data_IF_542635067378
#
_entry.id   IF_542635067378
#
_cell.length_a   1.000
_cell.length_b   1.000
_cell.length_c   1.000
_cell.angle_alpha   90.00
_cell.angle_beta   90.00
_cell.angle_gamma   90.00
#
_symmetry.space_group_name_H-M   'P 1'
#
loop_
_entity.id
_entity.type
_entity.pdbx_description
1 polymer ?
#
# COMPACT_ATOMS: atom_id res chain seq x y z
N UNK A 1 -7.22 -17.23 7.15
CA UNK A 1 -6.11 -15.91 7.22
C UNK A 1 -5.99 -15.13 6.07
N UNK A 2 -7.15 -14.64 6.05
CA UNK A 2 -8.36 -13.97 4.79
C UNK A 2 -8.63 -12.32 5.22
N UNK A 3 -7.97 -11.92 6.34
CA UNK A 3 -8.74 -10.82 6.83
C UNK A 3 -7.29 -9.61 6.06
N UNK A 4 -6.46 -10.43 5.62
CA UNK A 4 -5.46 -8.69 4.86
C UNK A 4 -5.48 -8.42 3.64
N UNK A 5 -6.86 -8.60 2.60
CA UNK A 5 -7.21 -8.42 1.29
C UNK A 5 -8.13 -7.06 1.29
N UNK A 6 -8.43 -6.80 2.65
CA UNK A 6 -9.98 -5.63 2.60
C UNK A 6 -8.96 -4.56 3.11
N UNK A 7 -8.34 -4.33 4.16
CA UNK A 7 -8.05 -3.02 4.83
C UNK A 7 -7.17 -2.05 4.04
N UNK A 8 -6.65 -2.10 3.13
CA UNK A 8 -5.68 -1.27 2.05
C UNK A 8 -6.91 -0.71 1.44
N UNK A 9 -8.21 -1.27 0.72
CA UNK A 9 -9.31 -0.68 0.53
C UNK A 9 -10.05 0.24 1.60
N UNK A 10 -10.14 -0.48 2.70
CA UNK A 10 -10.87 0.19 4.22
C UNK A 10 -10.29 1.73 4.25
N UNK A 11 -8.85 2.00 4.24
CA UNK A 11 -8.20 3.09 4.37
C UNK A 11 -8.60 4.42 3.42
N UNK A 12 -8.53 3.96 2.03
CA UNK A 12 -8.88 4.21 1.05
C UNK A 12 -10.23 5.11 0.70
N UNK A 13 -11.35 4.29 1.54
CA UNK A 13 -12.39 4.70 1.54
C UNK A 13 -12.60 5.52 2.59
N UNK A 14 -11.95 5.17 3.44
CA UNK A 14 -11.49 6.11 4.84
C UNK A 14 -11.73 8.13 4.60
N UNK A 15 -10.54 7.87 3.76
CA UNK A 15 -10.15 9.06 2.86
C UNK A 15 -11.23 9.94 1.96
N UNK A 16 -11.83 9.14 1.43
CA UNK A 16 -13.04 9.70 0.42
C UNK A 16 -14.06 10.51 1.17
N UNK A 17 -14.36 9.60 2.53
CA UNK A 17 -15.23 10.02 3.19
C UNK A 17 -15.14 11.34 3.93
N UNK A 18 -13.39 11.38 4.68
CA UNK A 18 -12.82 12.74 5.11
C UNK A 18 -13.13 13.48 4.31
N UNK A 19 -12.31 13.67 2.75
CA UNK A 19 -12.43 14.68 1.94
C UNK A 19 -14.27 15.33 1.52
N UNK A 20 -14.92 14.12 1.51
CA UNK A 20 -16.59 14.47 1.16
C UNK A 20 -16.97 15.27 2.74
N UNK A 21 -16.75 14.65 3.62
CA UNK A 21 -17.53 15.25 4.83
C UNK A 21 -16.17 16.58 5.89
N UNK A 22 -15.23 16.95 4.90
CA UNK A 22 -14.42 18.34 5.38
C UNK A 22 -15.57 19.48 5.35
N UNK A 23 -15.40 20.29 6.34
CA UNK A 23 -15.73 21.38 6.14
C UNK A 23 -15.73 22.56 4.90
N UNK A 24 -14.78 21.89 4.25
CA UNK A 24 -14.43 22.71 3.05
C UNK A 24 -15.16 22.76 1.76
N UNK A 25 -15.72 20.89 1.76
CA UNK A 25 -16.82 20.61 0.89
C UNK A 25 -18.38 20.57 1.36
N UNK A 26 -18.47 20.90 2.42
CA UNK A 26 -19.44 20.66 3.15
C UNK A 26 -20.90 21.76 2.40
N UNK A 27 -20.82 23.14 1.80
CA UNK A 27 -21.25 23.59 1.48
C UNK A 27 -21.68 23.58 0.17
N UNK A 28 -20.65 22.87 -0.63
CA UNK A 28 -20.93 21.40 -1.98
C UNK A 28 -21.63 20.18 -2.11
N UNK A 29 -21.24 19.58 -0.74
CA UNK A 29 -22.24 18.72 -1.02
C UNK A 29 -23.55 18.79 0.18
N UNK A 30 -24.08 20.17 0.80
CA UNK A 30 -25.32 20.43 1.15
C UNK A 30 -25.82 21.23 -0.44
N UNK A 31 -25.11 21.82 -1.38
CA UNK A 31 -26.08 21.90 -2.32
C UNK A 31 -26.45 20.63 -3.32
N UNK A 32 -25.57 19.84 -3.41
CA UNK A 32 -25.88 18.66 -4.10
C UNK A 32 -26.97 17.87 -3.10
N UNK A 33 -26.71 17.54 -2.14
CA UNK A 33 -27.83 16.99 -1.26
C UNK A 33 -28.92 18.09 -0.82
N UNK A 34 -29.11 19.35 -1.10
CA UNK A 34 -30.12 20.28 -1.56
C UNK A 34 -30.90 19.85 -2.41
N UNK A 35 -29.93 19.77 -3.83
CA UNK A 35 -30.50 19.52 -5.03
C UNK A 35 -31.58 18.15 -4.67
N UNK A 36 -30.72 17.37 -4.00
CA UNK A 36 -31.85 15.87 -3.76
C UNK A 36 -32.77 16.11 -2.86
N UNK A 37 -33.48 17.21 -2.93
CA UNK A 37 -34.40 17.67 -2.02
C UNK A 37 -34.12 17.24 -0.11
N UNK A 38 -32.94 16.71 0.53
CA UNK A 38 -32.35 16.89 1.54
C UNK A 38 -32.15 18.26 1.99
N UNK A 39 -32.83 19.45 1.79
CA UNK A 39 -32.29 20.84 2.60
C UNK A 39 -32.47 21.11 4.24
N UNK A 40 -32.63 20.22 4.68
CA UNK A 40 -33.02 20.34 6.25
C UNK A 40 -31.97 19.39 6.71
N UNK A 41 -31.48 19.09 6.49
CA UNK A 41 -30.57 18.10 7.59
C UNK A 41 -29.51 19.23 8.42
N UNK A 42 -29.97 19.94 9.60
CA UNK A 42 -29.06 20.18 10.63
C UNK A 42 -28.29 18.91 11.07
N UNK A 43 -27.88 18.04 10.04
CA UNK A 43 -27.42 16.73 10.70
C UNK A 43 -26.07 16.21 11.23
N UNK A 44 -26.05 17.73 12.06
CA UNK A 44 -24.91 17.61 12.51
C UNK A 44 -24.39 18.95 13.82
N UNK A 45 -25.74 19.55 14.50
CA UNK A 45 -26.06 20.51 15.66
C UNK A 45 -25.11 19.62 16.47
N UNK A 46 -23.94 20.29 17.25
CA UNK A 46 -23.05 19.90 18.17
C UNK A 46 -22.49 18.96 18.43
N UNK A 47 -22.34 17.70 17.51
CA UNK A 47 -22.01 16.71 17.78
C UNK A 47 -21.24 16.34 16.54
N UNK A 48 -20.99 17.32 15.20
CA UNK A 48 -19.94 17.45 13.94
C UNK A 48 -18.63 17.56 14.38
N UNK A 49 -18.17 18.26 15.43
CA UNK A 49 -16.90 18.37 16.33
C UNK A 49 -16.30 16.75 16.59
N UNK A 50 -17.28 15.92 17.37
CA UNK A 50 -16.72 14.76 17.68
C UNK A 50 -16.63 13.84 16.93
N UNK A 51 -17.62 14.13 15.73
CA UNK A 51 -17.27 13.00 14.43
C UNK A 51 -16.26 13.49 13.80
N UNK A 52 -15.74 14.92 13.65
CA UNK A 52 -14.70 15.16 12.49
C UNK A 52 -13.12 14.77 13.30
N UNK A 53 -13.44 14.75 14.60
CA UNK A 53 -12.01 14.08 15.82
C UNK A 53 -11.91 12.97 15.53
N UNK A 54 -12.92 11.69 15.43
CA UNK A 54 -12.93 10.91 15.30
C UNK A 54 -12.27 10.19 13.85
N UNK A 55 -12.83 11.10 12.74
CA UNK A 55 -12.71 10.75 11.56
C UNK A 55 -10.86 11.00 11.34
N UNK A 56 -10.17 11.86 12.44
CA UNK A 56 -8.77 12.19 11.99
C UNK A 56 -8.35 11.42 12.70
N UNK A 57 -8.72 10.67 14.05
CA UNK A 57 -8.06 9.91 14.96
C UNK A 57 -8.05 8.39 13.75
N UNK A 58 -8.87 8.06 13.19
CA UNK A 58 -9.30 7.19 12.46
C UNK A 58 -8.06 7.16 11.19
N UNK A 59 -7.99 8.56 10.54
CA UNK A 59 -6.99 8.66 9.69
C UNK A 59 -5.27 8.04 10.37
N UNK A 60 -5.29 8.82 11.24
CA UNK A 60 -4.21 8.48 12.17
C UNK A 60 -3.55 7.49 12.42
N UNK A 61 -4.36 6.30 13.04
CA UNK A 61 -4.44 4.80 12.66
C UNK A 61 -4.57 4.37 11.40
N UNK A 62 -5.25 4.36 10.90
CA UNK A 62 -4.69 4.07 9.24
C UNK A 62 -3.60 4.15 8.62
N UNK A 63 -3.22 5.43 9.15
CA UNK A 63 -1.31 5.96 8.45
C UNK A 63 -0.14 4.76 9.40
N UNK A 64 -0.79 4.60 10.89
CA UNK A 64 0.07 4.00 11.56
C UNK A 64 0.20 2.71 11.46
N UNK A 65 -1.02 1.63 11.15
CA UNK A 65 -1.04 0.78 10.32
C UNK A 65 -0.14 0.46 9.10
N UNK A 66 -0.51 1.54 8.49
CA UNK A 66 0.10 1.40 6.87
C UNK A 66 1.68 1.84 7.03
N UNK A 67 2.68 2.15 8.39
CA UNK A 67 3.29 2.34 8.83
C UNK A 67 4.42 0.98 9.40
N UNK A 68 2.97 0.34 9.88
CA UNK A 68 3.57 -1.15 10.61
C UNK A 68 3.86 -1.77 9.16
N UNK A 69 3.34 -1.95 8.11
CA UNK A 69 3.44 -2.61 7.13
C UNK A 69 4.58 -2.69 5.84
N UNK A 70 5.06 -1.25 5.87
CA UNK A 70 5.64 -1.14 5.02
C UNK A 70 6.86 -0.30 5.13
N UNK A 71 6.97 0.21 6.51
CA UNK A 71 8.21 0.40 6.92
C UNK A 71 8.40 1.64 6.80
N UNK A 72 7.72 2.92 5.98
CA UNK A 72 7.89 3.78 5.41
C UNK A 72 7.30 5.30 6.40
N UNK A 73 8.58 6.20 6.94
CA UNK A 73 8.14 6.99 8.12
C UNK A 73 7.42 8.18 7.21
N UNK A 74 7.51 8.23 6.04
CA UNK A 74 7.37 10.02 5.32
C UNK A 74 5.76 10.20 5.78
N UNK A 75 4.70 9.40 5.16
CA UNK A 75 3.56 9.95 5.19
C UNK A 75 3.18 10.19 6.88
N UNK A 76 4.06 9.43 8.06
CA UNK A 76 3.50 9.84 9.37
C UNK A 76 4.14 11.27 9.38
N UNK A 77 5.32 11.57 8.82
CA UNK A 77 5.71 12.57 9.40
C UNK A 77 4.94 13.94 8.73
N UNK A 78 4.59 13.98 8.04
CA UNK A 78 3.28 15.30 7.40
C UNK A 78 1.77 14.99 8.15
N UNK A 79 1.30 13.88 8.58
CA UNK A 79 0.34 13.70 9.26
C UNK A 79 0.01 14.48 10.47
N UNK A 80 0.83 13.86 11.20
CA UNK A 80 1.17 13.78 12.50
C UNK A 80 1.03 15.14 13.00
N UNK A 81 1.83 16.57 12.43
CA UNK A 81 2.09 17.22 12.10
C UNK A 81 0.63 18.56 11.97
N UNK A 82 0.36 17.74 11.07
CA UNK A 82 -0.77 18.45 10.08
C UNK A 82 -2.18 17.90 11.25
N UNK A 83 -2.34 16.84 12.09
CA UNK A 83 -3.74 16.19 13.12
C UNK A 83 -3.29 17.66 14.32
N UNK A 84 -1.92 17.87 14.20
CA UNK A 84 -1.80 18.66 15.60
C UNK A 84 -2.37 20.09 15.30
N UNK A 85 -2.09 20.59 14.16
CA UNK A 85 -2.71 22.11 13.85
C UNK A 85 -4.13 22.47 13.35
N UNK A 86 -4.44 21.00 13.17
CA UNK A 86 -6.43 21.21 13.32
C UNK A 86 -6.43 21.01 14.38
N UNK A 87 -5.89 20.14 15.96
CA UNK A 87 -6.59 20.37 17.17
C UNK A 87 -6.47 22.27 17.67
N UNK A 88 -4.76 22.92 17.14
CA UNK A 88 -4.75 23.50 17.57
C UNK A 88 -5.57 24.87 16.74
N UNK A 89 -5.85 24.74 15.78
CA UNK A 89 -6.97 25.55 15.22
C UNK A 89 -7.92 25.41 15.56
N UNK A 90 -9.01 24.55 16.19
CA UNK A 90 -9.90 24.39 16.83
C UNK A 90 -10.61 24.59 18.26
N UNK A 91 -8.98 24.31 18.92
CA UNK A 91 -8.78 24.33 20.84
C UNK A 91 -8.54 25.93 21.17
N UNK A 92 -7.68 26.40 20.57
CA UNK A 92 -6.94 27.28 20.87
C UNK A 92 -7.06 28.73 20.01
N UNK A 93 -7.15 28.78 18.25
CA UNK A 93 -7.27 29.88 17.65
C UNK A 93 -8.27 29.83 17.05
N UNK A 94 -9.85 30.34 17.01
CA UNK A 94 -10.47 30.36 16.44
C UNK A 94 -11.09 30.64 14.99
N UNK A 95 -9.13 30.82 14.03
CA UNK A 95 -9.14 31.09 12.75
C UNK A 95 -8.90 29.77 12.31
N UNK A 96 -10.06 29.43 11.15
CA UNK A 96 -10.22 28.33 10.27
C UNK A 96 -8.96 27.89 9.31
N UNK A 97 -8.16 28.73 9.54
CA UNK A 97 -7.11 28.80 8.47
C UNK A 97 -5.85 27.90 9.08
N UNK A 98 -5.75 27.55 9.48
CA UNK A 98 -5.16 26.67 10.75
C UNK A 98 -5.77 25.01 10.14
N UNK A 99 -7.25 24.73 10.52
CA UNK A 99 -8.00 23.79 9.80
C UNK A 99 -7.39 23.33 8.57
N UNK A 100 -7.77 24.47 7.89
CA UNK A 100 -7.50 24.49 6.13
C UNK A 100 -6.16 23.55 5.39
N UNK A 101 -5.30 24.50 6.32
CA UNK A 101 -3.50 23.94 6.17
C UNK A 101 -3.39 22.50 6.31
N UNK A 102 -3.93 21.94 8.03
CA UNK A 102 -3.81 20.80 8.31
C UNK A 102 -4.29 19.73 7.58
N UNK A 103 -5.44 20.10 7.02
CA UNK A 103 -6.73 19.31 5.93
C UNK A 103 -5.95 18.80 4.93
N UNK A 104 -5.44 20.06 4.24
CA UNK A 104 -3.93 19.96 2.99
C UNK A 104 -3.24 19.11 3.48
N UNK A 105 -2.22 19.28 4.13
CA UNK A 105 -1.60 18.39 4.72
C UNK A 105 -1.58 17.21 4.76
N UNK A 106 -3.12 16.66 5.54
CA UNK A 106 -3.02 15.30 5.68
C UNK A 106 -3.77 14.71 4.24
N UNK A 107 -4.46 15.68 3.25
CA UNK A 107 -4.06 15.11 1.78
C UNK A 107 -3.19 14.84 0.98
N UNK A 108 -1.90 15.66 1.33
CA UNK A 108 -0.31 15.65 0.69
C UNK A 108 -0.07 14.38 1.85
N UNK A 109 -0.11 13.98 2.50
CA UNK A 109 0.45 12.68 3.50
C UNK A 109 -0.17 11.37 3.01
N UNK A 110 -1.69 11.31 2.31
CA UNK A 110 -2.29 10.43 1.73
C UNK A 110 -2.09 10.28 0.75
N UNK A 111 -1.63 11.20 0.10
CA UNK A 111 -1.59 11.00 -1.48
C UNK A 111 0.33 10.63 -1.69
N UNK A 112 0.95 11.25 -0.85
CA UNK A 112 2.20 10.52 -0.60
C UNK A 112 2.10 8.53 -0.19
N UNK A 113 0.87 8.57 0.48
CA UNK A 113 0.95 7.52 0.78
C UNK A 113 0.47 6.36 -0.13
N UNK A 114 -0.75 6.59 -0.75
CA UNK A 114 -1.05 6.32 -1.96
C UNK A 114 -0.13 5.96 -3.08
N UNK A 115 0.85 6.52 -3.61
CA UNK A 115 1.68 6.74 -4.21
C UNK A 115 3.20 5.66 -4.36
N UNK A 116 2.92 6.05 -2.58
CA UNK A 116 4.11 5.06 -1.94
C UNK A 116 3.83 3.59 -2.17
N UNK A 117 2.35 3.11 -1.66
CA UNK A 117 2.09 2.05 -1.85
C UNK A 117 1.80 1.50 -2.67
N UNK A 118 1.31 2.18 -4.13
CA UNK A 118 1.35 2.19 -5.17
C UNK A 118 2.89 2.15 -6.00
N UNK A 119 3.75 2.63 -5.94
CA UNK A 119 5.51 2.16 -6.28
C UNK A 119 5.75 0.89 -5.05
N UNK A 120 5.00 0.64 -4.12
CA UNK A 120 5.68 -0.75 -3.46
C UNK A 120 4.71 -1.59 -3.73
N UNK A 121 3.73 -1.37 -4.69
CA UNK A 121 2.80 -2.32 -5.92
C UNK A 121 3.53 -3.33 -6.75
N UNK A 122 4.64 -2.89 -7.09
CA UNK A 122 5.14 -3.69 -7.94
C UNK A 122 6.07 -5.17 -7.53
N UNK A 123 5.74 -5.82 -6.02
CA UNK A 123 6.31 -6.95 -6.12
C UNK A 123 6.03 -7.48 -4.35
N UNK A 124 5.26 -7.99 -4.16
CA UNK A 124 4.09 -8.01 -3.23
C UNK A 124 5.81 -9.08 -1.99
N UNK A 125 5.98 -9.99 -3.13
CA UNK A 125 7.05 -11.01 -2.88
C UNK A 125 8.76 -10.56 -2.90
N UNK A 126 9.14 -9.07 -3.28
CA UNK A 126 10.73 -8.31 -3.00
C UNK A 126 11.34 -8.44 -1.72
N UNK A 127 12.63 -8.75 -2.05
CA UNK A 127 13.56 -8.55 -0.95
C UNK A 127 14.67 -8.42 -1.27
N UNK A 128 15.44 -7.40 -0.52
CA UNK A 128 16.79 -7.09 -0.56
C UNK A 128 17.56 -8.07 -0.37
N UNK A 129 18.36 -8.40 -1.44
CA UNK A 129 19.56 -8.93 -1.87
C UNK A 129 20.79 -8.19 -2.30
N UNK A 130 22.05 -8.22 -2.03
CA UNK A 130 23.06 -7.52 -1.65
C UNK A 130 22.88 -5.95 -2.04
N UNK A 131 21.75 -5.42 -1.40
CA UNK A 131 21.70 -4.05 -1.14
C UNK A 131 20.72 -3.26 -2.72
N UNK A 132 20.29 -4.36 -3.45
CA UNK A 132 19.07 -4.20 -4.59
C UNK A 132 17.93 -4.83 -4.45
N UNK A 133 16.95 -4.29 -4.99
CA UNK A 133 15.45 -5.09 -4.99
C UNK A 133 15.19 -6.04 -5.71
N UNK A 134 15.20 -7.47 -4.96
CA UNK A 134 14.90 -8.43 -6.26
C UNK A 134 13.28 -9.24 -5.80
N UNK A 135 13.18 -9.58 -7.20
CA UNK A 135 11.45 -10.44 -6.81
C UNK A 135 12.10 -12.00 -6.78
N UNK A 136 11.73 -12.38 -5.30
CA UNK A 136 11.45 -14.11 -5.37
C UNK A 136 10.50 -15.27 -6.07
N UNK A 137 9.32 -14.25 -6.24
CA UNK A 137 8.37 -14.94 -6.79
C UNK A 137 8.60 -15.31 -8.47
N UNK A 138 8.79 -16.72 -8.47
CA UNK A 138 9.07 -16.93 -10.44
C UNK A 138 8.23 -18.29 -10.70
N UNK A 139 7.38 -17.95 -11.56
CA UNK A 139 6.55 -19.38 -12.27
C UNK A 139 7.55 -19.69 -13.05
N UNK A 140 7.96 -21.41 -12.44
CA UNK A 140 8.32 -22.16 -13.47
C UNK A 140 7.27 -22.94 -13.89
N UNK A 141 7.88 -23.24 -15.24
CA UNK A 141 7.07 -24.06 -16.48
C UNK A 141 8.10 -25.62 -17.23
N UNK A 142 7.49 -26.27 -16.75
CA UNK A 142 7.66 -27.44 -16.92
C UNK A 142 7.84 -27.53 -18.87
N UNK A 143 8.96 -27.64 -18.70
CA UNK A 143 9.45 -28.27 -20.39
C UNK A 143 8.66 -29.75 -20.77
N UNK A 144 8.54 -30.52 -20.35
CA UNK A 144 8.22 -31.74 -20.62
C UNK A 144 6.40 -32.05 -20.58
N UNK A 145 5.93 -31.49 -19.70
CA UNK A 145 4.86 -31.57 -19.80
C UNK A 145 3.70 -29.97 -19.96
N UNK A 146 4.46 -28.90 -20.07
CA UNK A 146 4.24 -27.62 -20.12
C UNK A 146 2.94 -27.15 -18.84
N UNK A 147 3.08 -27.50 -17.75
CA UNK A 147 2.74 -27.63 -16.51
C UNK A 147 3.20 -26.24 -16.04
N UNK A 148 2.72 -25.07 -15.21
CA UNK A 148 3.04 -23.79 -14.27
C UNK A 148 2.87 -24.09 -13.12
N UNK A 149 3.99 -23.91 -12.21
CA UNK A 149 3.57 -23.46 -10.90
C UNK A 149 4.33 -22.13 -10.31
N UNK A 150 3.78 -21.50 -9.91
CA UNK A 150 4.50 -20.18 -8.96
C UNK A 150 5.02 -20.69 -7.16
N UNK A 151 6.40 -20.41 -7.57
CA UNK A 151 7.32 -21.05 -6.45
C UNK A 151 8.05 -19.21 -6.00
N UNK A 152 7.93 -19.56 -4.38
CA UNK A 152 9.40 -18.47 -4.43
C UNK A 152 10.77 -19.11 -4.44
N UNK A 153 11.52 -18.02 -4.85
CA UNK A 153 13.02 -18.63 -4.73
C UNK A 153 14.15 -18.46 -3.72
N UNK A 154 14.73 -19.15 -3.23
CA UNK A 154 15.63 -19.43 -2.08
C UNK A 154 16.51 -18.40 -2.13
N UNK A 155 16.73 -17.63 -1.34
CA UNK A 155 17.85 -16.39 -1.64
C UNK A 155 19.05 -17.35 -1.00
N UNK A 156 18.91 -18.38 -0.66
CA UNK A 156 20.16 -18.99 0.75
C UNK A 156 20.85 -19.99 -0.34
N UNK A 157 20.28 -20.33 -1.35
CA UNK A 157 21.13 -21.38 -2.50
C UNK A 157 20.46 -21.28 -3.69
N UNK A 158 21.20 -21.99 -4.26
CA UNK A 158 21.54 -21.95 -5.93
C UNK A 158 20.21 -23.18 -6.18
N UNK A 159 18.81 -23.19 -6.49
CA UNK A 159 18.33 -24.40 -7.31
C UNK A 159 18.74 -25.22 -8.03
N UNK A 160 19.66 -26.17 -7.97
CA UNK A 160 19.77 -26.76 -9.69
C UNK A 160 18.94 -27.60 -9.99
N UNK A 161 18.17 -28.22 -9.04
CA UNK A 161 17.56 -29.13 -9.25
C UNK A 161 15.89 -29.42 -8.97
N UNK A 162 15.06 -29.52 -9.58
CA UNK A 162 13.81 -29.23 -9.28
C UNK A 162 13.17 -30.36 -9.75
N UNK A 163 11.66 -30.75 -9.39
CA UNK A 163 11.10 -31.85 -9.30
C UNK A 163 9.89 -31.33 -9.85
N UNK A 164 9.46 -31.51 -10.82
CA UNK A 164 7.92 -31.31 -11.26
C UNK A 164 7.37 -32.24 -10.54
N UNK A 165 5.88 -31.42 -9.88
CA UNK A 165 5.04 -31.95 -9.36
C UNK A 165 4.10 -32.71 -10.52
N UNK A 166 4.03 -31.95 -11.33
CA UNK A 166 2.83 -33.39 -12.21
C UNK A 166 3.75 -34.21 -12.83
N UNK A 167 4.68 -34.43 -13.49
CA UNK A 167 5.01 -35.62 -14.46
C UNK A 167 6.47 -36.40 -13.41
N UNK A 168 6.94 -35.50 -12.09
CA UNK A 168 8.09 -35.97 -11.63
C UNK A 168 9.69 -36.25 -11.92
N UNK A 169 9.60 -35.05 -12.98
CA UNK A 169 10.67 -35.10 -13.95
C UNK A 169 11.33 -34.15 -13.49
N UNK A 170 13.07 -34.57 -13.22
CA UNK A 170 13.88 -33.59 -12.32
C UNK A 170 14.57 -33.06 -12.98
N UNK A 171 14.03 -31.81 -13.40
CA UNK A 171 14.71 -30.50 -14.31
C UNK A 171 15.99 -30.00 -13.96
N UNK A 172 16.81 -29.94 -14.75
CA UNK A 172 18.39 -29.57 -14.61
C UNK A 172 18.57 -27.92 -15.28
N UNK A 173 19.17 -27.33 -15.07
CA UNK A 173 19.23 -26.00 -15.88
C UNK A 173 19.56 -26.58 -17.15
N UNK A 174 19.60 -25.81 -18.47
CA UNK A 174 20.19 -25.50 -19.77
C UNK A 174 21.78 -25.49 -19.73
N UNK A 175 22.32 -25.35 -20.42
CA UNK A 175 23.56 -25.31 -20.52
C UNK A 175 23.63 -23.59 -20.57
N UNK A 176 24.64 -23.04 -20.12
CA UNK A 176 24.83 -21.61 -19.90
C UNK A 176 24.20 -20.75 -18.71
N UNK A 177 23.16 -21.40 -18.15
CA UNK A 177 21.96 -21.10 -17.02
C UNK A 177 22.84 -21.46 -15.63
N UNK A 178 22.80 -20.83 -14.60
CA UNK A 178 22.92 -21.29 -13.20
C UNK A 178 22.17 -22.24 -12.18
N UNK A 179 20.77 -22.20 -13.03
CA UNK A 179 19.47 -22.52 -11.64
C UNK A 179 18.25 -22.93 -12.38
N UNK A 180 17.46 -23.91 -12.34
CA UNK A 180 16.40 -23.99 -13.16
C UNK A 180 15.99 -22.38 -12.64
N UNK A 181 15.33 -21.61 -12.43
CA UNK A 181 14.76 -20.29 -12.40
C UNK A 181 15.11 -19.73 -13.42
N UNK A 182 16.65 -19.83 -13.73
CA UNK A 182 17.12 -18.65 -15.28
C UNK A 182 16.60 -19.74 -16.62
N UNK A 183 16.27 -21.28 -16.36
CA UNK A 183 16.49 -21.89 -17.32
C UNK A 183 14.87 -21.57 -18.00
N UNK A 184 13.73 -22.10 -16.91
CA UNK A 184 12.72 -22.25 -16.91
C UNK A 184 11.56 -21.43 -16.42
N UNK A 185 12.18 -20.22 -15.39
CA UNK A 185 11.21 -19.48 -14.41
C UNK A 185 11.11 -18.32 -15.58
N UNK A 186 9.57 -17.81 -14.95
CA UNK A 186 9.36 -16.31 -15.76
C UNK A 186 10.58 -15.49 -15.14
N UNK A 187 10.96 -15.06 -13.87
CA UNK A 187 11.65 -14.72 -13.10
C UNK A 187 13.41 -14.91 -12.63
N UNK A 188 14.50 -14.24 -13.09
CA UNK A 188 15.68 -15.00 -13.11
C UNK A 188 15.77 -15.19 -12.15
N UNK A 189 17.14 -15.74 -11.44
CA UNK A 189 17.59 -15.82 -10.41
C UNK A 189 17.94 -14.56 -9.33
N UNK A 190 18.20 -14.57 -8.24
CA UNK A 190 18.57 -13.23 -7.46
C UNK A 190 19.98 -12.40 -7.95
N UNK A 191 20.92 -13.50 -8.18
CA UNK A 191 22.27 -13.12 -8.29
C UNK A 191 22.21 -12.40 -9.32
N UNK A 192 21.27 -12.83 -10.66
CA UNK A 192 21.68 -12.37 -12.14
C UNK A 192 20.34 -10.90 -11.86
N UNK A 193 19.59 -10.78 -11.47
CA UNK A 193 18.94 -9.56 -10.60
C UNK A 193 19.64 -8.55 -10.24
N UNK A 194 20.18 -8.83 -9.48
CA UNK A 194 21.63 -8.10 -8.48
C UNK A 194 22.08 -7.75 -9.49
N UNK A 195 22.52 -8.34 -11.01
CA UNK A 195 23.69 -7.78 -12.01
C UNK A 195 25.23 -8.61 -11.07
N UNK A 196 25.12 -9.97 -10.51
CA UNK A 196 26.00 -10.33 -10.12
C UNK A 196 26.16 -11.51 -10.65
N UNK A 197 27.54 -11.88 -10.71
CA UNK A 197 27.78 -13.41 -11.73
C UNK A 197 27.01 -14.30 -10.90
N UNK A 198 26.23 -15.45 -11.63
CA UNK A 198 25.73 -16.80 -11.18
C UNK A 198 26.58 -17.04 -9.81
N UNK A 199 26.03 -17.39 -9.22
CA UNK A 199 26.43 -18.11 -8.04
C UNK A 199 27.84 -19.13 -8.64
#
# INVERSE_FOLDING_TARGET
>A
MELKLNIDKLGTIGLFFTALLSPCCFPLFAFGASALGLGSFELFGGWTMWIFQAMILISIVGLIISYQKHRSLYPLLFAIPSAILILYGYYFSSNFYFIYIGMFGLLIATGVNYYRNKSHGTCETCTIYNGKSVELKSTLICPNCGHKKDEIMPTDACQFFYECENCKVILKPKQGDCCVYCSYGTVKCPSIQAGESCC
#
